data_IF_122667249388
#
_entry.id   IF_122667249388
#
_cell.length_a   1.000
_cell.length_b   1.000
_cell.length_c   1.000
_cell.angle_alpha   90.00
_cell.angle_beta   90.00
_cell.angle_gamma   90.00
#
_symmetry.space_group_name_H-M   'P 1'
#
loop_
_entity.id
_entity.type
_entity.pdbx_description
1 polymer ?
#
# COMPACT_ATOMS: atom_id res chain seq x y z
N UNK A 1 -2.81 11.18 -7.66
CA UNK A 1 -1.37 10.56 -6.17
C UNK A 1 -1.38 9.50 -6.55
N UNK A 2 -2.10 8.35 -5.93
CA UNK A 2 -1.97 6.84 -6.06
C UNK A 2 -1.54 5.96 -7.38
N UNK A 3 -1.80 6.85 -8.27
CA UNK A 3 -1.51 6.35 -10.06
C UNK A 3 -0.25 6.92 -10.22
N UNK A 4 0.63 7.69 -9.42
CA UNK A 4 2.07 8.23 -9.30
C UNK A 4 3.27 7.25 -8.52
N UNK A 5 2.19 6.41 -7.47
CA UNK A 5 3.23 5.67 -6.71
C UNK A 5 3.74 4.22 -7.05
N UNK A 6 5.03 4.15 -7.25
CA UNK A 6 5.35 3.07 -7.38
C UNK A 6 4.54 1.63 -6.69
N UNK A 7 4.80 0.51 -7.24
CA UNK A 7 4.09 -0.63 -6.44
C UNK A 7 3.88 -0.79 -5.26
N UNK A 8 5.50 -0.43 -4.45
CA UNK A 8 6.12 -0.67 -3.71
C UNK A 8 5.24 0.67 -2.41
N UNK A 9 5.39 1.58 -2.83
CA UNK A 9 4.16 2.68 -2.51
C UNK A 9 2.87 2.37 -2.20
N UNK A 10 2.17 2.06 -3.36
CA UNK A 10 0.82 1.50 -3.22
C UNK A 10 0.77 0.12 -2.02
N UNK A 11 1.48 -0.30 -1.94
CA UNK A 11 1.22 -1.07 -0.53
C UNK A 11 1.72 -1.05 0.51
N UNK A 12 2.64 0.63 0.93
CA UNK A 12 2.94 0.91 1.52
C UNK A 12 1.66 1.63 2.46
N UNK A 13 1.15 2.74 1.58
CA UNK A 13 0.12 3.35 1.61
C UNK A 13 -1.42 2.99 2.36
N UNK A 14 -1.11 1.57 1.30
CA UNK A 14 -2.37 0.23 1.68
C UNK A 14 -2.77 -0.28 2.44
N UNK A 15 -1.35 -0.62 3.38
CA UNK A 15 -0.56 -1.24 4.63
C UNK A 15 -1.34 -0.47 5.97
N UNK A 16 -1.02 1.47 5.54
CA UNK A 16 -1.15 1.96 6.62
C UNK A 16 -2.85 2.24 6.35
N UNK A 17 -3.39 2.39 5.50
CA UNK A 17 -4.78 2.16 5.28
C UNK A 17 -5.65 1.62 6.15
N UNK A 18 -5.14 0.39 5.59
CA UNK A 18 -5.34 -1.04 5.76
C UNK A 18 -5.43 -1.19 7.81
N UNK A 19 -4.88 -0.51 8.50
CA UNK A 19 -4.53 -0.70 9.82
C UNK A 19 -5.15 0.44 10.65
N UNK A 20 -5.36 1.50 9.75
CA UNK A 20 -6.38 2.23 10.34
C UNK A 20 -7.71 1.60 10.19
N UNK A 21 -8.40 1.45 9.02
CA UNK A 21 -9.25 1.41 9.04
C UNK A 21 -9.68 0.08 9.75
N UNK A 22 -9.54 -1.08 9.89
CA UNK A 22 -9.18 -2.11 10.97
C UNK A 22 -9.16 -1.46 12.56
N UNK A 23 -8.46 -0.44 12.89
CA UNK A 23 -8.45 0.52 13.92
C UNK A 23 -9.73 1.41 13.96
N UNK A 24 -10.50 1.96 13.39
CA UNK A 24 -12.00 2.39 12.99
C UNK A 24 -13.27 1.21 13.30
N UNK A 25 -12.66 -0.23 12.56
CA UNK A 25 -13.87 -1.18 12.24
C UNK A 25 -13.85 -1.47 14.13
N UNK A 26 -12.60 -1.68 14.99
CA UNK A 26 -13.00 -1.91 16.12
C UNK A 26 -13.73 -1.00 16.76
N UNK A 27 -14.08 0.04 16.88
CA UNK A 27 -15.40 0.67 17.62
C UNK A 27 -16.55 -0.19 17.49
N UNK A 28 -17.32 -0.43 16.08
CA UNK A 28 -18.51 -1.16 15.91
C UNK A 28 -18.13 -2.45 16.78
N UNK A 29 -17.39 -3.07 16.44
CA UNK A 29 -16.97 -4.61 16.80
C UNK A 29 -17.31 -4.90 18.39
N UNK A 30 -16.60 -3.53 19.10
CA UNK A 30 -16.59 -3.97 20.51
C UNK A 30 -18.01 -2.86 21.25
N UNK A 31 -18.35 -2.00 20.77
CA UNK A 31 -19.43 -1.11 21.25
C UNK A 31 -20.80 -1.44 20.95
N UNK A 32 -20.97 -1.73 19.89
CA UNK A 32 -22.12 -1.80 19.03
C UNK A 32 -22.62 -2.88 18.06
N UNK A 33 -21.94 -4.34 18.09
CA UNK A 33 -22.46 -5.71 17.76
C UNK A 33 -22.53 -6.59 18.61
N UNK A 34 -23.31 -7.42 18.61
CA UNK A 34 -23.72 -8.64 19.83
C UNK A 34 -22.82 -9.91 19.76
N UNK A 35 -21.44 -9.85 18.42
CA UNK A 35 -20.95 -10.82 18.10
C UNK A 35 -19.40 -10.07 18.31
N UNK A 36 -19.12 -8.78 18.80
CA UNK A 36 -17.90 -8.60 19.69
C UNK A 36 -16.73 -8.96 18.71
N UNK A 37 -15.54 -9.13 19.20
CA UNK A 37 -14.66 -9.53 18.70
C UNK A 37 -14.39 -11.33 18.40
N UNK A 38 -15.29 -11.37 18.30
CA UNK A 38 -15.61 -13.01 18.05
C UNK A 38 -15.48 -13.35 16.44
N UNK A 39 -15.26 -12.18 15.27
CA UNK A 39 -14.70 -12.73 14.24
C UNK A 39 -13.34 -13.31 13.90
N UNK A 40 -12.55 -12.26 14.62
CA UNK A 40 -11.11 -12.86 15.26
C UNK A 40 -10.88 -13.94 15.63
N UNK A 41 -10.99 -14.33 16.47
CA UNK A 41 -11.16 -15.50 17.55
C UNK A 41 -11.03 -16.58 16.57
N UNK A 42 -12.59 -16.62 15.75
CA UNK A 42 -13.29 -17.51 15.54
C UNK A 42 -11.96 -18.38 14.02
N UNK A 43 -11.12 -16.92 13.43
CA UNK A 43 -10.12 -16.36 12.64
C UNK A 43 -8.82 -17.34 13.03
N UNK A 44 -8.43 -17.15 14.67
CA UNK A 44 -7.29 -18.07 15.61
C UNK A 44 -7.63 -19.13 15.95
N UNK A 45 -8.55 -19.60 16.34
CA UNK A 45 -9.32 -21.20 16.56
C UNK A 45 -8.82 -21.99 14.95
N UNK A 46 -9.23 -21.47 13.82
CA UNK A 46 -9.07 -21.97 12.59
C UNK A 46 -7.75 -22.00 11.90
N UNK A 47 -6.90 -21.23 12.44
CA UNK A 47 -5.49 -21.39 12.27
C UNK A 47 -5.01 -22.27 13.41
N UNK A 48 -4.93 -22.21 14.23
CA UNK A 48 -4.39 -22.35 15.66
C UNK A 48 -5.05 -24.09 16.06
N UNK A 49 -6.27 -24.61 15.22
CA UNK A 49 -6.69 -25.49 15.38
C UNK A 49 -7.26 -25.78 16.84
N UNK A 50 -7.21 -24.62 17.60
CA UNK A 50 -7.76 -24.59 19.28
C UNK A 50 -9.71 -24.14 18.63
N UNK A 51 -10.56 -24.14 19.96
CA UNK A 51 -11.53 -23.76 20.09
C UNK A 51 -11.90 -21.94 19.76
N UNK A 52 -12.67 -21.57 19.14
CA UNK A 52 -13.12 -20.51 19.13
C UNK A 52 -12.81 -19.64 20.40
N UNK A 53 -13.41 -20.24 22.21
CA UNK A 53 -13.48 -19.85 22.95
C UNK A 53 -12.01 -19.96 23.62
N UNK A 54 -11.12 -20.99 23.73
CA UNK A 54 -9.65 -21.09 23.71
C UNK A 54 -8.33 -20.50 22.90
N UNK A 55 -9.14 -19.33 21.74
CA UNK A 55 -8.15 -18.79 21.02
C UNK A 55 -7.11 -18.05 21.85
N UNK A 56 -6.03 -18.33 21.48
CA UNK A 56 -4.93 -16.70 21.87
C UNK A 56 -5.06 -15.40 21.41
N UNK A 57 -5.71 -14.44 22.68
CA UNK A 57 -5.88 -13.36 21.93
C UNK A 57 -4.57 -12.54 21.63
N UNK A 58 -3.58 -12.38 21.52
CA UNK A 58 -2.77 -12.49 20.49
C UNK A 58 -2.76 -12.76 19.12
N UNK A 59 -3.24 -14.28 19.11
CA UNK A 59 -2.86 -14.52 17.36
C UNK A 59 -4.23 -14.00 16.88
N UNK A 60 -5.61 -14.08 17.53
CA UNK A 60 -6.74 -13.07 16.89
C UNK A 60 -6.29 -11.74 16.72
N UNK A 61 -5.66 -10.94 17.35
CA UNK A 61 -5.60 -9.58 17.50
C UNK A 61 -4.35 -10.11 15.92
N UNK A 62 -3.47 -10.19 15.77
CA UNK A 62 -2.51 -10.39 15.00
C UNK A 62 -3.17 -11.07 13.62
N UNK A 63 -4.48 -11.51 13.60
CA UNK A 63 -4.74 -12.40 12.03
C UNK A 63 -5.77 -11.14 12.00
N UNK A 64 -6.15 -10.01 12.91
CA UNK A 64 -7.12 -9.49 12.52
C UNK A 64 -6.66 -7.91 11.72
N UNK A 65 -5.55 -7.64 12.66
CA UNK A 65 -5.00 -6.34 12.03
C UNK A 65 -4.07 -6.57 11.06
N UNK A 66 -3.56 -8.30 10.61
CA UNK A 66 -2.63 -7.99 9.65
C UNK A 66 -3.50 -8.36 7.84
N UNK A 67 -4.77 -9.64 8.43
CA UNK A 67 -6.17 -9.52 7.47
C UNK A 67 -6.05 -7.61 6.96
N UNK A 68 -6.66 -7.02 7.83
CA UNK A 68 -6.94 -5.77 7.91
C UNK A 68 -5.98 -5.05 6.75
N UNK A 69 -4.55 -5.20 7.25
CA UNK A 69 -3.29 -4.51 6.30
C UNK A 69 -3.66 -4.98 5.08
N UNK A 70 -3.42 -6.36 5.37
CA UNK A 70 -4.02 -7.30 3.85
C UNK A 70 -5.01 -6.28 2.98
N UNK A 71 -6.36 -6.46 3.47
CA UNK A 71 -7.20 -5.72 3.05
C UNK A 71 -7.17 -4.30 2.45
N UNK A 72 -6.35 -3.58 3.34
CA UNK A 72 -5.74 -2.39 2.78
C UNK A 72 -5.35 -2.55 1.69
N UNK A 73 -3.92 -2.91 1.73
CA UNK A 73 -3.01 -3.26 0.19
C UNK A 73 -4.25 -3.62 -0.96
N UNK A 74 -4.95 -4.75 -0.87
CA UNK A 74 -6.10 -4.85 -2.06
C UNK A 74 -6.68 -3.60 -2.16
N UNK A 75 -7.44 -2.75 -1.26
CA UNK A 75 -8.23 -1.79 -1.21
C UNK A 75 -7.29 -0.44 -2.20
N UNK A 76 -6.17 -0.53 -1.87
CA UNK A 76 -5.39 0.33 -2.80
C UNK A 76 -4.94 0.24 -4.00
N UNK A 77 -4.41 -0.73 -4.24
CA UNK A 77 -4.30 -1.86 -5.47
C UNK A 77 -5.76 -1.59 -6.64
N UNK A 78 -6.98 -1.80 -5.95
CA UNK A 78 -8.01 -1.89 -6.79
C UNK A 78 -8.37 -0.47 -7.01
N UNK A 79 -7.73 0.78 -6.36
CA UNK A 79 -8.53 2.19 -6.74
C UNK A 79 -7.41 2.14 -7.58
N UNK A 80 -5.78 1.63 -7.93
CA UNK A 80 -4.96 2.57 -8.43
C UNK A 80 -5.32 1.71 -10.33
N UNK A 81 -5.53 0.97 -10.26
CA UNK A 81 -6.35 -0.39 -11.09
C UNK A 81 -7.65 0.06 -11.74
N UNK A 82 -8.82 0.96 -10.94
CA UNK A 82 -9.75 1.36 -11.19
C UNK A 82 -9.13 2.67 -12.36
N UNK A 83 -8.31 3.65 -11.65
CA UNK A 83 -8.09 5.04 -11.77
C UNK A 83 -7.22 4.49 -13.41
N UNK A 84 -6.86 3.66 -13.60
CA UNK A 84 -6.41 3.17 -15.19
C UNK A 84 -7.57 3.48 -16.05
N UNK A 85 -8.41 2.95 -15.32
CA UNK A 85 -9.74 2.19 -16.37
C UNK A 85 -10.43 3.90 -16.51
N UNK A 86 -11.02 4.41 -15.06
CA UNK A 86 -12.20 4.83 -15.14
C UNK A 86 -11.53 6.25 -13.93
N UNK A 87 -11.06 7.17 -14.74
CA UNK A 87 -11.49 8.68 -13.67
C UNK A 87 -11.87 9.93 -14.05
N UNK A 88 -13.48 9.52 -13.80
CA UNK A 88 -13.94 10.58 -13.73
C UNK A 88 -14.51 11.39 -12.81
N UNK A 89 -14.97 12.69 -13.15
CA UNK A 89 -15.62 13.14 -11.38
C UNK A 89 -15.00 13.93 -11.29
N UNK A 90 -15.36 14.35 -9.66
CA UNK A 90 -14.29 14.99 -8.95
C UNK A 90 -12.81 13.86 -8.27
N UNK A 91 -12.29 14.86 -7.82
CA UNK A 91 -11.03 14.45 -7.06
C UNK A 91 -10.68 14.61 -5.66
N UNK A 92 -10.37 13.80 -4.82
CA UNK A 92 -9.93 14.01 -3.71
C UNK A 92 -8.33 13.44 -3.28
N UNK A 93 -7.63 14.18 -3.08
CA UNK A 93 -6.26 13.92 -2.20
C UNK A 93 -5.77 13.65 -3.79
N UNK A 94 -6.21 14.33 -5.02
CA UNK A 94 -5.57 13.51 -5.83
C UNK A 94 -5.79 12.00 -6.52
N UNK A 95 -7.11 11.52 -6.32
CA UNK A 95 -7.81 10.39 -6.38
C UNK A 95 -9.36 10.59 -6.89
N UNK A 96 -9.26 10.08 -7.90
CA UNK A 96 -10.83 10.08 -8.63
C UNK A 96 -11.55 9.21 -7.79
N UNK A 97 -13.24 10.04 -7.30
CA UNK A 97 -14.36 9.49 -6.61
C UNK A 97 -14.89 7.89 -7.24
N UNK A 98 -14.58 8.19 -8.76
CA UNK A 98 -15.37 7.03 -9.47
C UNK A 98 -14.15 6.12 -9.16
N UNK A 99 -12.69 5.81 -9.18
CA UNK A 99 -11.51 4.79 -8.52
C UNK A 99 -12.35 4.48 -7.39
N UNK A 100 -12.17 5.09 -6.35
CA UNK A 100 -12.34 5.11 -5.01
C UNK A 100 -14.58 3.78 -5.08
N UNK A 101 -14.86 4.58 -5.16
CA UNK A 101 -16.45 3.80 -5.49
C UNK A 101 -16.42 2.65 -6.01
N UNK A 102 -15.71 2.32 -7.03
CA UNK A 102 -15.33 1.19 -7.99
C UNK A 102 -14.70 0.02 -7.05
N UNK A 103 -13.63 0.57 -5.78
CA UNK A 103 -13.10 -0.31 -5.67
C UNK A 103 -13.66 -0.86 -3.86
N UNK A 104 -14.43 0.30 -3.57
CA UNK A 104 -15.50 -0.24 -2.84
C UNK A 104 -16.68 -0.98 -2.76
N UNK A 105 -16.96 -1.06 -4.26
CA UNK A 105 -17.90 -1.81 -4.79
C UNK A 105 -17.71 -3.34 -4.81
N UNK A 106 -16.45 -3.32 -5.25
CA UNK A 106 -15.74 -4.92 -5.75
C UNK A 106 -15.43 -5.65 -4.23
N UNK A 107 -14.75 -4.69 -3.20
CA UNK A 107 -14.25 -5.29 -2.07
C UNK A 107 -15.13 -5.29 -1.19
N UNK A 108 -15.95 -4.75 -0.81
CA UNK A 108 -17.34 -5.17 0.05
C UNK A 108 -17.97 -6.34 0.00
N UNK A 109 -18.49 -6.92 -1.79
CA UNK A 109 -18.88 -7.85 -1.34
C UNK A 109 -18.06 -9.18 -1.09
N UNK A 110 -16.80 -9.30 -1.72
CA UNK A 110 -15.54 -9.74 -1.42
C UNK A 110 -15.43 -9.90 -0.03
N UNK A 111 -15.07 -9.57 0.67
CA UNK A 111 -14.96 -9.37 1.78
C UNK A 111 -16.67 -10.40 2.77
N UNK A 112 -17.30 -9.68 2.25
CA UNK A 112 -18.97 -10.16 2.49
C UNK A 112 -18.78 -11.67 1.89
N UNK A 113 -18.52 -12.33 1.44
CA UNK A 113 -18.11 -13.46 0.95
C UNK A 113 -17.22 -14.17 1.61
N UNK A 114 -16.33 -13.93 1.53
CA UNK A 114 -14.83 -14.58 2.51
C UNK A 114 -14.87 -14.83 3.57
N UNK A 115 -15.58 -13.87 4.52
CA UNK A 115 -16.66 -14.14 6.33
C UNK A 115 -17.40 -15.08 5.92
N UNK A 116 -18.59 -15.33 5.22
CA UNK A 116 -19.60 -15.79 5.53
C UNK A 116 -19.24 -17.31 4.71
N UNK A 117 -18.48 -17.39 3.91
CA UNK A 117 -18.90 -18.82 3.02
C UNK A 117 -16.99 -19.41 3.12
N UNK A 118 -16.09 -18.52 4.06
CA UNK A 118 -14.53 -19.09 4.33
C UNK A 118 -14.46 -19.29 6.23
N UNK A 119 -14.88 -17.98 6.48
CA UNK A 119 -14.65 -17.93 7.66
C UNK A 119 -15.73 -18.43 8.84
N UNK A 120 -17.14 -18.06 8.59
CA UNK A 120 -18.27 -18.50 9.25
C UNK A 120 -18.10 -19.91 9.59
N UNK A 121 -17.82 -20.47 8.24
CA UNK A 121 -18.23 -22.32 8.96
C UNK A 121 -17.21 -22.79 9.41
N UNK A 122 -15.97 -21.94 9.81
CA UNK A 122 -15.19 -23.00 10.78
C UNK A 122 -15.84 -22.51 12.39
N UNK A 123 -16.84 -21.50 12.66
CA UNK A 123 -17.68 -21.06 13.97
C UNK A 123 -18.25 -22.76 13.99
N UNK A 124 -17.53 -23.71 14.58
CA UNK A 124 -18.50 -25.12 14.23
C UNK A 124 -19.85 -25.11 15.53
N UNK A 125 -19.57 -24.30 16.81
CA UNK A 125 -20.53 -24.45 17.42
C UNK A 125 -21.66 -23.53 17.76
N UNK A 126 -21.85 -22.66 16.62
CA UNK A 126 -22.97 -22.12 16.41
C UNK A 126 -24.19 -22.73 15.59
N UNK A 127 -24.96 -22.84 16.39
CA UNK A 127 -27.12 -23.18 16.07
C UNK A 127 -27.09 -22.13 15.19
N UNK A 128 -27.36 -22.64 13.87
CA UNK A 128 -27.78 -22.33 12.54
C UNK A 128 -28.65 -21.29 12.13
N UNK A 129 -29.53 -20.81 13.21
CA UNK A 129 -30.66 -20.17 13.64
C UNK A 129 -29.62 -18.58 14.06
N UNK A 130 -28.47 -18.26 14.52
CA UNK A 130 -27.66 -17.40 14.53
C UNK A 130 -27.05 -16.67 13.79
N UNK A 131 -26.87 -18.14 12.76
CA UNK A 131 -25.88 -17.30 11.38
C UNK A 131 -26.29 -16.28 10.72
N UNK A 132 -27.48 -15.85 10.59
CA UNK A 132 -28.14 -14.93 9.95
C UNK A 132 -27.69 -13.51 10.86
N UNK A 133 -27.99 -13.37 11.94
CA UNK A 133 -27.63 -12.19 12.42
C UNK A 133 -25.94 -12.09 12.36
N UNK A 134 -25.33 -13.26 12.66
CA UNK A 134 -24.22 -13.64 12.82
C UNK A 134 -23.02 -12.72 11.19
N UNK A 135 -23.73 -13.06 10.18
CA UNK A 135 -23.58 -12.37 8.57
C UNK A 135 -23.18 -11.04 8.63
N UNK A 136 -25.03 -10.69 9.10
CA UNK A 136 -25.38 -9.65 9.45
C UNK A 136 -24.38 -7.95 10.33
N UNK A 137 -24.16 -8.76 11.29
CA UNK A 137 -22.84 -8.29 12.27
C UNK A 137 -21.52 -8.14 11.58
N UNK A 138 -21.13 -9.34 10.88
CA UNK A 138 -19.76 -9.11 10.42
C UNK A 138 -20.15 -8.15 8.88
N UNK A 139 -20.94 -8.57 8.05
CA UNK A 139 -21.17 -7.75 7.01
C UNK A 139 -21.35 -6.20 7.25
N UNK A 140 -21.93 -5.52 8.71
CA UNK A 140 -21.71 -4.23 9.04
C UNK A 140 -20.21 -3.90 9.56
N UNK A 141 -19.61 -4.43 10.15
CA UNK A 141 -17.71 -4.39 10.48
C UNK A 141 -17.05 -4.16 9.04
N UNK A 142 -17.42 -5.32 7.82
CA UNK A 142 -16.75 -5.02 6.44
C UNK A 142 -17.16 -3.83 5.79
N UNK A 143 -18.32 -3.56 5.74
CA UNK A 143 -18.80 -1.87 5.87
C UNK A 143 -18.18 -1.08 6.20
N UNK A 144 -17.83 -0.83 7.71
CA UNK A 144 -17.08 -0.04 8.10
C UNK A 144 -16.04 -0.04 7.69
N UNK A 145 -15.31 -1.24 7.66
CA UNK A 145 -14.00 -1.18 6.99
C UNK A 145 -13.53 -0.14 5.52
N UNK A 146 -14.46 -0.76 5.03
CA UNK A 146 -14.47 -0.60 3.38
C UNK A 146 -14.56 1.58 3.25
N UNK A 147 -15.99 1.52 4.24
CA UNK A 147 -16.01 3.45 4.83
C UNK A 147 -14.83 4.19 5.12
N UNK A 148 -14.09 3.34 6.01
CA UNK A 148 -13.08 4.05 6.53
C UNK A 148 -11.99 3.95 5.72
N UNK A 149 -11.11 2.75 4.92
CA UNK A 149 -10.40 2.84 4.01
C UNK A 149 -10.89 4.05 3.02
N UNK A 150 -11.98 4.00 2.27
CA UNK A 150 -12.32 4.87 1.25
C UNK A 150 -12.43 6.28 1.73
N UNK A 151 -11.75 6.69 2.61
CA UNK A 151 -11.95 8.05 3.26
C UNK A 151 -10.42 8.22 3.89
N UNK A 152 -10.17 7.46 4.07
CA UNK A 152 -8.54 7.58 4.93
C UNK A 152 -7.40 7.61 3.35
N UNK A 153 -7.74 6.94 2.47
CA UNK A 153 -6.94 6.56 1.23
C UNK A 153 -6.45 7.98 0.90
N UNK A 154 -7.32 9.26 0.51
CA UNK A 154 -6.79 10.28 0.12
C UNK A 154 -6.01 10.90 0.92
N UNK A 155 -6.36 10.93 2.46
CA UNK A 155 -5.79 11.56 3.41
C UNK A 155 -4.51 11.04 3.90
N UNK A 156 -4.11 10.04 3.58
CA UNK A 156 -2.92 9.23 4.17
C UNK A 156 -1.81 9.54 3.06
N UNK A 157 -0.69 10.64 3.04
CA UNK A 157 0.13 11.14 2.52
C UNK A 157 0.98 10.43 1.84
N UNK A 158 0.64 10.02 0.60
CA UNK A 158 2.05 9.71 -0.35
C UNK A 158 3.43 10.28 0.00
N UNK A 159 3.94 10.13 1.21
CA UNK A 159 5.69 10.52 1.11
C UNK A 159 6.09 9.61 0.11
N UNK A 160 6.27 10.95 -0.93
CA UNK A 160 7.30 9.87 -2.23
C UNK A 160 8.59 9.66 -1.11
N UNK A 161 9.22 8.49 -1.63
CA UNK A 161 10.65 8.46 -0.68
C UNK A 161 11.37 9.15 -2.12
N UNK A 162 11.17 10.32 -2.01
CA UNK A 162 12.33 11.14 -2.75
C UNK A 162 13.28 10.86 -2.18
N UNK A 163 14.24 9.80 -3.15
CA UNK A 163 15.85 9.32 -2.37
C UNK A 163 16.45 10.81 -2.09
N UNK A 164 16.78 11.53 -1.23
CA UNK A 164 17.61 12.11 -1.42
C UNK A 164 18.52 12.42 -2.33
N UNK A 165 18.47 13.34 -3.32
CA UNK A 165 19.75 13.59 -4.59
C UNK A 165 21.04 13.75 -3.73
N UNK A 166 21.59 12.80 -2.84
CA UNK A 166 22.94 13.22 -2.37
C UNK A 166 23.55 13.42 -3.66
N UNK A 167 23.76 14.48 -4.54
CA UNK A 167 24.27 14.69 -4.97
C UNK A 167 26.04 14.57 -4.96
N UNK A 168 26.42 13.33 -5.54
CA UNK A 168 27.12 12.53 -5.81
C UNK A 168 27.73 13.17 -7.22
N UNK A 169 29.09 13.50 -7.05
CA UNK A 169 30.24 14.34 -8.23
C UNK A 169 29.99 15.81 -8.85
N UNK A 170 30.53 16.59 -8.03
CA UNK A 170 30.51 17.91 -8.65
C UNK A 170 31.84 18.56 -8.50
N UNK A 171 32.50 17.66 -8.06
CA UNK A 171 34.14 17.98 -7.77
C UNK A 171 34.63 18.52 -8.98
N UNK A 172 34.41 19.87 -9.09
CA UNK A 172 35.51 20.78 -10.37
C UNK A 172 36.66 20.88 -10.01
N UNK A 173 37.88 20.46 -10.02
CA UNK A 173 39.27 20.66 -9.71
C UNK A 173 39.08 22.09 -10.14
N UNK A 174 39.33 23.28 -9.97
CA UNK A 174 39.67 24.57 -10.37
C UNK A 174 40.82 24.39 -10.01
N UNK A 175 41.74 24.20 -11.13
CA UNK A 175 43.32 24.53 -11.41
C UNK A 175 43.81 23.48 -12.56
N UNK A 176 44.26 23.92 -13.67
CA UNK A 176 44.95 23.25 -14.86
C UNK A 176 46.38 23.04 -13.69
N UNK A 177 46.98 22.09 -13.20
CA UNK A 177 48.36 22.07 -12.94
C UNK A 177 49.57 22.77 -14.29
N UNK A 178 50.69 23.14 -14.26
CA UNK A 178 51.42 24.22 -14.32
C UNK A 178 52.05 23.01 -15.49
N UNK A 179 52.06 21.89 -15.42
CA UNK A 179 52.54 20.81 -16.81
C UNK A 179 52.22 20.45 -18.14
N UNK A 180 50.89 20.39 -17.86
CA UNK A 180 50.60 20.24 -19.38
C UNK A 180 50.69 21.36 -20.60
N UNK A 181 51.89 22.03 -20.48
CA UNK A 181 51.75 22.71 -21.59
C UNK A 181 53.42 22.64 -22.84
N UNK A 182 54.02 21.33 -22.23
CA UNK A 182 55.18 20.86 -23.27
C UNK A 182 54.97 19.68 -24.68
N UNK A 183 53.47 19.12 -24.77
CA UNK A 183 53.44 18.47 -25.92
C UNK A 183 52.44 18.52 -27.41
N UNK A 184 52.24 19.93 -27.13
CA UNK A 184 51.41 20.18 -28.43
C UNK A 184 51.92 21.64 -29.04
N UNK A 185 53.05 21.58 -29.86
CA UNK A 185 53.64 22.14 -30.89
C UNK A 185 53.84 21.29 -31.98
N UNK A 186 53.09 21.43 -33.19
CA UNK A 186 53.40 20.68 -33.82
C UNK A 186 53.53 21.36 -35.34
N UNK A 187 53.15 22.67 -35.15
CA UNK A 187 52.66 23.64 -36.37
C UNK A 187 54.40 23.91 -36.81
N UNK A 188 55.54 23.62 -36.58
CA UNK A 188 56.47 23.67 -37.38
C UNK A 188 56.74 23.39 -39.15
N UNK A 189 56.28 24.17 -40.01
CA UNK A 189 56.49 23.84 -41.27
C UNK A 189 57.87 23.96 -41.66
N UNK A 190 58.26 23.14 -42.86
CA UNK A 190 60.03 23.00 -43.08
C UNK A 190 59.94 23.81 -43.90
N UNK A 191 60.76 25.02 -43.68
CA UNK A 191 61.30 25.75 -45.23
C UNK A 191 62.57 25.77 -44.33
N UNK A 192 63.26 25.41 -46.38
CA UNK A 192 64.32 25.85 -46.74
C UNK A 192 65.75 25.35 -46.10
N UNK A 193 66.41 24.71 -47.00
CA UNK A 193 67.28 24.27 -47.14
C UNK A 193 68.27 25.29 -47.87
N UNK A 194 69.47 25.46 -47.36
CA UNK A 194 70.74 26.67 -48.12
C UNK A 194 71.47 25.74 -48.39
N UNK A 195 71.74 25.55 -49.55
CA UNK A 195 73.15 24.74 -49.97
C UNK A 195 74.51 25.69 -49.98
N UNK A 196 75.35 25.84 -49.47
CA UNK A 196 76.66 26.49 -49.98
C UNK A 196 78.10 25.82 -49.78
N UNK A 197 78.20 24.77 -50.35
CA UNK A 197 79.99 24.26 -51.09
C UNK A 197 81.03 24.79 -50.62
N UNK A 198 81.91 23.87 -49.77
CA UNK A 198 83.31 23.95 -50.14
C UNK A 198 83.95 22.12 -50.60
#
# INVERSE_FOLDING_TARGET
MIDSLSPAGVVAVGAVVGLLGTLVMDVPMRLLLSEGMTPPSVAAGAVTGTDTADAPWGVAMGIHYGSGVGAGIIFATLVAAAGTVLSVGPTVGGIALSAIAVAAVVQLPVMIAFFSYFVLPTYATVARQRLGPIRRSWALSALVYVAAASILLPIVPAHSADRPRIGLLGYVPSSPSPFSRILTDTTRTPSTWVTSTT
#
